data_IF_293717069628
#
_entry.id   IF_293717069628
#
_cell.length_a   1.000
_cell.length_b   1.000
_cell.length_c   1.000
_cell.angle_alpha   90.00
_cell.angle_beta   90.00
_cell.angle_gamma   90.00
#
_symmetry.space_group_name_H-M   'P 1'
#
loop_
_entity.id
_entity.type
_entity.pdbx_description
1 polymer ?
#
# COMPACT_ATOMS: atom_id res chain seq x y z
N UNK A 1 12.38 17.87 -2.17
CA UNK A 1 12.24 16.82 -1.94
C UNK A 1 12.93 15.80 -4.01
N UNK A 2 14.06 15.61 -4.09
CA UNK A 2 14.24 15.52 -4.96
C UNK A 2 13.88 14.01 -5.39
N UNK A 3 12.59 14.16 -5.90
CA UNK A 3 12.45 12.51 -6.64
C UNK A 3 13.87 12.03 -7.69
N UNK A 4 13.66 10.75 -7.73
CA UNK A 4 14.48 10.21 -8.28
C UNK A 4 13.98 9.95 -9.48
N UNK A 5 14.31 9.92 -10.55
CA UNK A 5 13.70 9.87 -12.32
C UNK A 5 13.84 8.50 -12.13
N UNK A 6 12.40 8.10 -12.73
CA UNK A 6 11.94 6.99 -13.09
C UNK A 6 13.34 6.41 -13.94
N UNK A 7 14.13 5.11 -13.58
CA UNK A 7 15.07 4.71 -14.16
C UNK A 7 14.37 3.34 -14.51
N UNK A 8 14.84 2.84 -15.48
CA UNK A 8 14.82 1.62 -16.33
C UNK A 8 16.10 0.54 -15.49
N UNK A 9 15.42 -0.30 -14.77
CA UNK A 9 16.32 -1.47 -14.04
C UNK A 9 16.34 -2.16 -14.84
N UNK A 10 17.24 -2.75 -15.59
CA UNK A 10 17.60 -4.25 -16.29
C UNK A 10 17.81 -5.51 -15.08
N UNK A 11 17.32 -6.92 -15.41
CA UNK A 11 17.48 -7.75 -14.92
C UNK A 11 18.91 -8.20 -14.67
N UNK A 12 19.13 -8.45 -13.48
CA UNK A 12 20.72 -8.15 -12.39
C UNK A 12 20.30 -7.62 -11.48
N UNK A 13 19.60 -6.93 -11.86
CA UNK A 13 19.04 -5.46 -10.57
C UNK A 13 18.60 -6.30 -9.42
N UNK A 14 18.91 -5.91 -8.16
CA UNK A 14 17.88 -5.83 -6.63
C UNK A 14 16.95 -5.13 -6.59
N UNK A 15 15.34 -5.53 -6.52
CA UNK A 15 14.17 -5.07 -6.08
C UNK A 15 13.76 -5.28 -4.29
N UNK A 16 13.86 -4.11 -3.66
CA UNK A 16 13.35 -4.60 -2.48
C UNK A 16 12.00 -4.73 -2.02
N UNK A 17 11.31 -5.03 -1.06
CA UNK A 17 9.99 -4.55 -0.36
C UNK A 17 10.29 -5.22 0.79
N UNK A 18 8.95 -4.12 1.48
CA UNK A 18 8.67 -3.78 2.71
C UNK A 18 7.62 -4.90 3.25
N UNK A 19 7.59 -5.92 3.57
CA UNK A 19 6.51 -6.79 3.66
C UNK A 19 6.49 -8.33 3.54
N UNK A 20 6.90 -9.33 4.55
CA UNK A 20 7.37 -10.47 4.01
C UNK A 20 6.44 -12.00 4.06
N UNK A 21 5.21 -11.18 3.84
CA UNK A 21 3.36 -11.67 3.77
C UNK A 21 3.31 -12.69 2.29
N UNK A 22 2.26 -13.22 2.17
CA UNK A 22 1.88 -13.98 0.94
C UNK A 22 2.20 -13.27 -0.66
N UNK A 23 1.49 -11.73 -0.13
CA UNK A 23 1.85 -11.13 -1.71
C UNK A 23 3.67 -10.55 -1.62
N UNK A 24 4.38 -10.64 -0.50
CA UNK A 24 5.91 -10.32 -1.34
C UNK A 24 6.48 -11.76 -1.58
N UNK A 25 5.47 -12.62 -1.48
CA UNK A 25 6.30 -13.80 -1.44
C UNK A 25 5.87 -13.54 -3.00
N UNK A 26 4.59 -13.67 -3.97
CA UNK A 26 4.59 -13.85 -4.98
C UNK A 26 4.94 -12.66 -5.96
N UNK A 27 5.20 -11.80 -5.49
CA UNK A 27 6.56 -10.50 -5.81
C UNK A 27 7.61 -11.12 -5.89
N UNK A 28 8.32 -11.44 -4.65
CA UNK A 28 9.76 -12.53 -5.12
C UNK A 28 9.99 -13.11 -5.87
N UNK A 29 8.59 -14.40 -6.29
CA UNK A 29 9.00 -14.91 -6.99
C UNK A 29 8.67 -14.30 -9.09
N UNK A 30 7.49 -13.48 -8.90
CA UNK A 30 7.63 -12.74 -10.42
C UNK A 30 8.94 -12.25 -10.71
N UNK A 31 9.41 -11.60 -9.87
CA UNK A 31 10.81 -10.40 -9.54
C UNK A 31 11.81 -11.68 -10.29
N UNK A 32 11.82 -12.49 -9.76
CA UNK A 32 13.09 -13.73 -9.70
C UNK A 32 12.49 -14.41 -11.37
N UNK A 33 11.20 -14.46 -11.51
CA UNK A 33 11.27 -15.20 -13.10
C UNK A 33 11.25 -14.01 -13.91
N UNK A 34 12.11 -12.63 -13.82
CA UNK A 34 12.17 -12.16 -14.73
C UNK A 34 13.67 -11.65 -14.62
N UNK A 35 14.50 -12.51 -13.99
CA UNK A 35 15.47 -11.97 -13.72
C UNK A 35 15.70 -11.15 -12.35
N UNK A 36 15.49 -10.71 -11.77
CA UNK A 36 15.71 -9.73 -10.72
C UNK A 36 16.40 -10.43 -9.43
N UNK A 37 17.04 -10.07 -8.86
CA UNK A 37 17.50 -10.87 -7.56
C UNK A 37 16.30 -9.95 -6.91
N UNK A 38 15.89 -10.14 -5.35
CA UNK A 38 15.14 -9.76 -4.18
C UNK A 38 15.66 -9.52 -2.66
N UNK A 39 15.20 -8.74 -2.19
CA UNK A 39 15.73 -8.34 -0.84
C UNK A 39 14.32 -7.83 0.06
N UNK A 40 13.98 -8.43 1.07
CA UNK A 40 12.98 -8.45 1.99
C UNK A 40 13.20 -7.93 3.40
N UNK A 41 12.42 -6.89 3.77
CA UNK A 41 12.43 -6.84 5.10
C UNK A 41 11.32 -7.06 5.51
N UNK A 42 11.26 -7.90 6.98
CA UNK A 42 10.01 -8.49 8.00
C UNK A 42 10.81 -8.79 9.04
N UNK A 43 9.96 -8.40 10.11
CA UNK A 43 10.28 -9.01 11.59
C UNK A 43 10.47 -10.56 11.74
N UNK A 44 9.58 -11.01 10.93
CA UNK A 44 9.14 -12.25 11.34
C UNK A 44 10.22 -13.58 10.34
N UNK A 45 10.83 -13.85 11.40
CA UNK A 45 11.90 -15.07 10.34
C UNK A 45 11.34 -16.20 9.84
N UNK A 46 10.08 -16.30 9.72
CA UNK A 46 9.33 -17.51 9.13
C UNK A 46 8.76 -16.89 8.17
N UNK A 47 8.65 -15.41 7.81
CA UNK A 47 7.96 -14.68 6.79
C UNK A 47 7.74 -15.23 5.80
N UNK A 48 6.56 -15.80 4.74
CA UNK A 48 6.68 -16.54 3.41
C UNK A 48 7.66 -16.07 2.43
N UNK A 49 7.81 -14.34 2.38
CA UNK A 49 8.68 -13.84 0.78
C UNK A 49 10.16 -13.66 1.84
N UNK A 50 10.37 -13.95 3.00
CA UNK A 50 11.61 -14.06 3.57
C UNK A 50 12.66 -15.19 3.13
N UNK A 51 11.59 -16.50 3.29
CA UNK A 51 12.18 -17.77 3.13
C UNK A 51 12.57 -18.48 1.36
N UNK A 52 11.83 -17.45 0.10
CA UNK A 52 12.16 -16.95 -1.16
C UNK A 52 13.05 -16.12 -1.62
N UNK A 53 13.38 -15.36 -0.92
CA UNK A 53 14.21 -14.33 -1.46
C UNK A 53 15.57 -14.50 -1.08
N UNK A 54 16.65 -13.49 -2.47
CA UNK A 54 17.83 -13.91 -1.88
C UNK A 54 18.42 -12.85 -0.57
N UNK A 55 17.29 -12.03 -0.20
CA UNK A 55 18.32 -11.50 1.04
C UNK A 55 16.78 -11.34 2.26
N UNK A 56 17.15 -11.99 3.07
CA UNK A 56 16.02 -11.45 4.41
C UNK A 56 16.91 -10.51 5.34
N UNK A 57 16.13 -9.42 5.57
CA UNK A 57 16.27 -8.68 7.14
C UNK A 57 15.67 -8.54 7.97
N UNK A 58 15.76 -9.25 8.89
CA UNK A 58 15.04 -9.76 10.17
C UNK A 58 14.65 -8.54 10.98
N UNK A 59 13.64 -7.34 10.64
CA UNK A 59 13.94 -6.20 11.77
C UNK A 59 12.58 -5.46 11.36
N UNK A 60 12.12 -5.14 12.49
CA UNK A 60 10.65 -4.58 11.90
C UNK A 60 11.03 -2.77 10.97
N UNK A 61 9.49 -2.16 10.76
CA UNK A 61 9.71 -1.24 9.31
C UNK A 61 10.11 -0.13 9.77
N UNK A 62 10.27 -0.12 11.31
CA UNK A 62 11.14 1.26 11.63
C UNK A 62 12.10 1.11 11.95
N UNK A 63 13.28 0.24 11.85
CA UNK A 63 14.58 0.10 12.36
C UNK A 63 15.41 0.81 11.17
N UNK A 64 16.23 1.41 12.07
CA UNK A 64 17.28 2.81 10.49
C UNK A 64 17.72 1.90 10.32
N UNK A 65 18.55 0.95 11.07
CA UNK A 65 19.55 0.69 10.22
C UNK A 65 19.34 -1.34 9.67
N UNK A 66 17.75 -1.66 9.60
CA UNK A 66 17.44 -2.35 9.22
C UNK A 66 16.67 -1.65 7.30
N UNK A 67 16.52 -0.29 7.28
CA UNK A 67 15.95 0.56 6.48
C UNK A 67 16.86 1.02 5.64
N UNK A 68 18.25 0.85 6.02
CA UNK A 68 19.59 1.73 5.77
C UNK A 68 19.61 0.36 4.54
N UNK A 69 19.89 -0.91 5.56
CA UNK A 69 20.50 -2.22 5.10
C UNK A 69 19.52 -2.56 3.31
N UNK A 70 18.29 -2.31 4.04
CA UNK A 70 17.71 -2.56 2.97
C UNK A 70 17.87 -1.67 1.44
N UNK A 71 18.09 -0.24 1.30
CA UNK A 71 17.96 0.82 0.67
C UNK A 71 19.34 0.23 0.08
N UNK A 72 20.66 -0.21 0.49
CA UNK A 72 22.41 -0.60 0.03
C UNK A 72 22.10 -1.96 -0.57
N UNK A 73 20.92 -2.78 -0.49
CA UNK A 73 21.01 -3.79 -1.09
C UNK A 73 20.20 -4.05 -2.76
N UNK A 74 19.20 -2.73 -2.95
CA UNK A 74 18.39 -2.37 -3.44
C UNK A 74 18.30 -1.73 -4.22
N UNK A 75 17.94 -1.70 -5.87
CA UNK A 75 17.93 -0.45 -6.59
C UNK A 75 17.01 0.00 -6.69
N UNK A 76 16.16 -0.59 -6.26
CA UNK A 76 14.51 0.18 -5.69
C UNK A 76 13.57 -0.51 -5.06
N UNK A 77 12.45 -0.04 -4.30
CA UNK A 77 12.03 -0.03 -3.16
C UNK A 77 10.55 0.03 -3.29
N UNK A 78 9.93 -1.31 -3.22
CA UNK A 78 8.35 -1.10 -2.91
C UNK A 78 7.83 -1.72 -2.02
N UNK A 79 6.66 -1.54 -1.21
CA UNK A 79 5.76 -2.35 -0.46
C UNK A 79 4.79 -3.26 -1.25
N UNK A 80 4.66 -4.31 -0.15
CA UNK A 80 3.52 -5.09 -0.51
C UNK A 80 1.84 -4.42 -0.20
N UNK A 81 1.75 -3.92 0.98
CA UNK A 81 0.73 -3.22 1.45
C UNK A 81 0.71 -2.19 2.47
N UNK A 82 -0.64 -1.81 2.44
CA UNK A 82 -0.59 -0.68 3.00
C UNK A 82 -0.37 0.07 4.20
N UNK A 83 0.12 -1.16 5.43
CA UNK A 83 0.38 -0.74 6.86
C UNK A 83 1.73 -0.67 6.80
N UNK A 84 2.60 -0.81 6.16
CA UNK A 84 3.94 -0.32 6.11
C UNK A 84 4.13 1.28 6.45
N UNK A 85 4.81 1.83 7.77
CA UNK A 85 4.85 2.86 8.24
C UNK A 85 5.12 3.90 7.06
N UNK A 86 4.56 4.48 6.50
CA UNK A 86 4.64 6.16 5.55
C UNK A 86 6.01 6.92 5.82
N UNK A 87 6.00 6.78 7.01
CA UNK A 87 7.76 7.31 7.29
C UNK A 87 8.94 6.72 6.88
N UNK A 88 8.62 5.62 7.38
CA UNK A 88 9.67 4.61 6.56
C UNK A 88 10.10 4.65 5.20
N UNK A 89 8.88 4.80 4.63
CA UNK A 89 9.09 4.64 2.91
C UNK A 89 9.52 6.24 2.30
N UNK A 90 9.16 7.06 3.19
CA UNK A 90 9.66 8.46 3.05
C UNK A 90 11.46 8.59 3.33
N UNK A 91 11.48 7.78 4.62
CA UNK A 91 13.81 7.63 5.03
C UNK A 91 14.14 7.01 3.75
N UNK A 92 13.76 6.08 3.58
CA UNK A 92 14.42 5.08 1.94
C UNK A 92 13.92 6.29 0.69
N UNK A 93 13.10 6.75 0.39
CA UNK A 93 13.07 7.41 -0.74
C UNK A 93 14.30 8.72 -0.63
N UNK A 94 14.98 8.59 0.19
CA UNK A 94 16.26 9.87 0.51
C UNK A 94 17.58 9.34 -0.07
N UNK A 95 17.04 7.72 0.06
CA UNK A 95 18.56 6.79 -0.56
C UNK A 95 18.24 6.21 -1.43
N UNK A 96 17.15 5.37 -1.89
CA UNK A 96 17.08 4.77 -3.15
C UNK A 96 15.09 5.53 -3.74
N UNK A 97 15.71 4.97 -5.30
CA UNK A 97 13.93 4.83 -5.78
C UNK A 97 12.85 4.18 -5.04
N UNK A 98 11.68 4.73 -4.73
CA UNK A 98 10.65 4.17 -3.60
C UNK A 98 9.23 4.35 -4.35
N UNK A 99 8.64 3.09 -4.62
CA UNK A 99 7.34 3.02 -5.21
C UNK A 99 6.32 1.96 -4.88
N UNK A 100 5.44 2.63 -4.18
CA UNK A 100 4.49 4.09 -4.18
C UNK A 100 5.11 4.69 -3.20
N UNK A 101 5.28 6.36 -3.88
CA UNK A 101 5.40 6.99 -2.86
C UNK A 101 4.53 7.05 -1.53
N UNK A 102 5.54 7.70 -0.21
CA UNK A 102 5.10 7.73 0.96
C UNK A 102 3.88 8.08 1.34
N UNK A 103 3.52 9.02 0.34
CA UNK A 103 2.50 10.22 0.32
C UNK A 103 1.50 9.40 0.29
N UNK A 104 1.36 8.58 -0.83
CA UNK A 104 0.22 7.82 -1.43
C UNK A 104 -0.28 6.96 -0.50
N UNK A 105 0.38 6.24 -0.02
CA UNK A 105 0.44 5.12 1.57
C UNK A 105 -0.07 6.21 2.37
N UNK A 106 0.68 6.90 2.47
CA UNK A 106 -0.73 7.60 4.21
C UNK A 106 -1.68 7.86 3.60
N UNK A 107 -2.25 8.13 2.35
CA UNK A 107 -3.50 8.46 2.56
C UNK A 107 -4.19 7.06 2.12
N UNK A 108 -3.34 6.40 1.51
CA UNK A 108 -4.50 4.54 1.69
C UNK A 108 -4.40 4.05 3.13
N UNK A 109 -3.71 4.22 3.99
CA UNK A 109 -3.51 4.05 5.36
C UNK A 109 -4.81 4.54 6.30
N UNK A 110 -5.64 6.14 5.64
CA UNK A 110 -6.47 6.43 6.50
C UNK A 110 -7.92 7.11 5.47
N UNK A 111 -9.25 5.89 5.72
CA UNK A 111 -10.08 5.68 4.84
C UNK A 111 -10.67 7.09 4.66
N UNK A 112 -10.79 7.36 5.41
CA UNK A 112 -11.62 9.28 5.41
C UNK A 112 -10.89 10.14 4.49
N UNK A 113 -9.12 10.11 4.71
CA UNK A 113 -8.25 10.97 3.66
C UNK A 113 -8.59 9.99 2.65
N UNK A 114 -8.69 9.32 2.18
CA UNK A 114 -8.45 8.14 0.64
C UNK A 114 -9.73 8.24 0.39
N UNK A 115 -11.41 8.76 0.86
CA UNK A 115 -12.25 8.75 0.02
C UNK A 115 -11.99 10.30 -0.23
N UNK A 116 -11.83 11.19 0.55
CA UNK A 116 -11.73 12.63 0.43
C UNK A 116 -10.93 12.61 -0.82
N UNK A 117 -9.67 12.27 -0.97
CA UNK A 117 -8.81 12.06 -2.12
C UNK A 117 -9.32 11.57 -3.56
N UNK A 118 -10.48 10.76 -3.82
CA UNK A 118 -11.36 9.96 -4.70
C UNK A 118 -12.23 11.21 -4.89
N UNK A 119 -13.02 11.56 -3.81
CA UNK A 119 -13.73 12.97 -4.10
C UNK A 119 -12.92 14.33 -5.20
N UNK A 120 -12.12 14.22 -4.52
CA UNK A 120 -11.11 15.46 -4.91
C UNK A 120 -10.64 15.41 -6.20
N UNK A 121 -10.55 14.10 -6.75
CA UNK A 121 -10.20 13.48 -8.41
C UNK A 121 -10.81 13.39 -8.70
N UNK A 122 -12.50 13.50 -8.87
CA UNK A 122 -13.55 13.39 -9.41
C UNK A 122 -14.04 11.80 -9.76
N UNK A 123 -13.19 11.19 -8.94
CA UNK A 123 -13.27 9.60 -8.89
C UNK A 123 -14.77 9.24 -8.27
N UNK A 124 -15.91 8.48 -8.60
CA UNK A 124 -17.30 8.09 -8.37
C UNK A 124 -16.95 7.62 -7.11
N UNK A 125 -17.38 7.41 -5.81
CA UNK A 125 -17.71 7.08 -4.62
C UNK A 125 -19.13 6.80 -4.06
N UNK A 126 -18.86 5.45 -3.22
CA UNK A 126 -20.46 5.33 -2.77
C UNK A 126 -20.42 6.57 -1.70
N UNK A 127 -21.22 6.49 -1.18
CA UNK A 127 -21.98 7.92 0.01
C UNK A 127 -21.35 7.23 1.22
N UNK A 128 -21.19 8.36 1.73
CA UNK A 128 -20.07 8.14 3.34
C UNK A 128 -20.02 8.90 4.12
N UNK A 129 -19.36 8.73 5.38
CA UNK A 129 -19.82 9.92 6.38
C UNK A 129 -18.22 9.07 7.23
N UNK A 130 -17.32 10.49 7.78
CA UNK A 130 -16.40 10.34 8.58
C UNK A 130 -17.74 11.14 10.27
N UNK A 131 -17.44 9.58 11.10
CA UNK A 131 -18.17 9.74 12.36
C UNK A 131 -16.78 9.58 13.44
N UNK A 132 -16.97 10.41 13.98
CA UNK A 132 -15.57 10.80 15.35
C UNK A 132 -16.49 11.06 16.75
N UNK A 133 -17.98 11.14 16.59
CA UNK A 133 -18.65 11.12 17.82
C UNK A 133 -20.21 10.37 17.89
N UNK A 134 -20.17 10.05 19.05
CA UNK A 134 -21.72 9.76 18.73
C UNK A 134 -23.02 10.09 18.36
N UNK A 135 -22.82 12.06 18.90
CA UNK A 135 -24.22 13.00 18.49
C UNK A 135 -23.66 12.97 16.58
N UNK A 136 -22.68 12.91 15.92
CA UNK A 136 -22.34 12.66 14.29
C UNK A 136 -23.22 11.11 14.00
N UNK A 137 -22.94 10.32 14.53
CA UNK A 137 -23.62 8.93 14.21
C UNK A 137 -25.31 8.85 14.13
N UNK A 138 -25.58 9.57 15.16
CA UNK A 138 -26.99 9.68 15.41
C UNK A 138 -27.56 10.60 14.29
N UNK A 139 -27.06 11.75 13.85
CA UNK A 139 -27.49 12.90 12.87
C UNK A 139 -27.48 12.08 11.64
N UNK A 140 -26.41 11.02 11.35
CA UNK A 140 -26.19 9.84 9.99
C UNK A 140 -27.37 9.01 9.84
N UNK A 141 -27.49 8.26 10.62
CA UNK A 141 -28.60 7.57 11.17
C UNK A 141 -29.91 8.11 10.92
N UNK A 142 -30.60 9.23 11.11
CA UNK A 142 -31.63 10.21 11.63
C UNK A 142 -31.83 10.32 9.48
N UNK A 143 -30.95 10.84 8.93
CA UNK A 143 -30.39 11.46 7.93
C UNK A 143 -30.78 10.31 6.76
N UNK A 144 -30.38 8.84 6.85
CA UNK A 144 -30.08 7.71 5.93
C UNK A 144 -31.87 7.13 5.99
N UNK A 145 -32.66 7.57 7.53
CA UNK A 145 -34.18 6.61 7.26
C UNK A 145 -34.36 7.54 6.31
N UNK A 146 -34.28 9.01 6.09
CA UNK A 146 -35.09 9.90 5.16
C UNK A 146 -34.86 9.83 3.92
N UNK A 147 -33.97 8.99 3.08
CA UNK A 147 -33.35 8.76 1.82
C UNK A 147 -34.95 8.21 1.04
N UNK A 148 -34.82 8.75 0.17
CA UNK A 148 -36.03 7.98 -1.10
C UNK A 148 -35.67 7.11 -1.60
N UNK A 149 -36.39 6.06 -1.38
CA UNK A 149 -36.40 4.68 -1.72
C UNK A 149 -35.46 3.95 -2.35
N UNK A 150 -34.83 2.33 -2.53
CA UNK A 150 -34.60 1.87 -3.38
C UNK A 150 -35.27 1.88 -4.77
N UNK A 151 -34.59 2.21 -5.94
CA UNK A 151 -35.57 1.82 -6.98
C UNK A 151 -36.06 0.32 -7.17
N UNK A 152 -37.56 0.80 -7.64
CA UNK A 152 -37.80 -0.34 -7.66
C UNK A 152 -37.57 -1.29 -8.92
N UNK A 153 -36.96 -2.30 -8.55
CA UNK A 153 -36.90 -3.37 -9.88
C UNK A 153 -38.20 -3.46 -11.00
N UNK A 154 -37.78 -3.15 -12.31
CA UNK A 154 -39.02 -3.08 -12.97
C UNK A 154 -39.21 -4.80 -13.07
N UNK A 155 -40.33 -5.01 -13.20
CA UNK A 155 -40.75 -6.62 -13.16
C UNK A 155 -40.25 -6.43 -14.94
N UNK A 156 -39.90 -7.42 -15.27
CA UNK A 156 -39.57 -7.63 -16.35
C UNK A 156 -41.46 -8.11 -16.73
N UNK A 157 -41.99 -7.93 -18.60
CA UNK A 157 -43.45 -8.45 -18.23
C UNK A 157 -43.57 -9.67 -18.88
N UNK A 158 -44.40 -10.68 -18.59
CA UNK A 158 -44.73 -12.06 -18.88
C UNK A 158 -44.98 -11.93 -20.03
N UNK A 159 -44.18 -12.72 -20.85
CA UNK A 159 -44.96 -13.12 -22.46
C UNK A 159 -44.20 -14.93 -22.31
#
# INVERSE_FOLDING_TARGET
>A
MSAHPIRYLPPGSTLGVLGGGQLGRMFAHAAQAMGYFTAVLDADPESPAGRVSHHHIQTGYEDPDGLARLAALSDAVTTEFENVPAVSLAALAGQCPVAPAARAVAVAQDRAQEKAHFVRCGVPCAPYAVIETAEQLAAVSADTSAAPGRPKQASAPSG
#
